data_IF_414801193836
#
_entry.id   IF_414801193836
#
_cell.length_a   1.000
_cell.length_b   1.000
_cell.length_c   1.000
_cell.angle_alpha   90.00
_cell.angle_beta   90.00
_cell.angle_gamma   90.00
#
_symmetry.space_group_name_H-M   'P 1'
#
loop_
_entity.id
_entity.type
_entity.pdbx_description
1 polymer ?
#
# COMPACT_ATOMS: atom_id res chain seq x y z
N UNK A 1 29.14 -12.93 -3.19
CA UNK A 1 27.92 -13.84 -2.82
C UNK A 1 27.21 -13.01 -1.61
N UNK A 2 26.24 -12.32 -1.93
CA UNK A 2 25.05 -11.29 -0.99
C UNK A 2 23.88 -11.97 -1.04
N UNK A 3 23.87 -12.91 0.43
CA UNK A 3 22.52 -13.60 0.76
C UNK A 3 21.61 -12.71 0.80
N UNK A 4 20.74 -11.98 -0.15
CA UNK A 4 19.49 -11.86 -0.14
C UNK A 4 18.11 -12.60 0.52
N UNK A 5 17.59 -12.42 1.11
CA UNK A 5 16.22 -13.31 1.73
C UNK A 5 15.29 -12.84 1.31
N UNK A 6 14.83 -13.43 -0.12
CA UNK A 6 13.65 -13.00 -0.51
C UNK A 6 12.47 -13.92 0.22
N UNK A 7 12.04 -13.37 1.56
CA UNK A 7 10.85 -13.56 2.69
C UNK A 7 10.52 -11.58 2.84
N UNK A 8 9.34 -11.35 2.42
CA UNK A 8 8.00 -11.25 1.91
C UNK A 8 7.77 -10.27 1.38
N UNK A 9 6.21 -10.04 0.18
CA UNK A 9 5.96 -9.12 -0.07
C UNK A 9 7.03 -8.00 -1.06
N UNK A 10 7.52 -8.80 -2.07
CA UNK A 10 8.17 -8.18 -3.17
C UNK A 10 7.09 -8.02 -4.67
N UNK A 11 6.26 -6.98 -3.99
CA UNK A 11 4.79 -6.66 -5.07
C UNK A 11 5.34 -6.78 -6.45
N UNK A 12 6.25 -5.60 -6.68
CA UNK A 12 6.72 -5.36 -8.20
C UNK A 12 7.25 -6.51 -8.96
N UNK A 13 7.93 -7.76 -8.48
CA UNK A 13 8.12 -9.03 -8.79
C UNK A 13 6.76 -9.99 -9.32
N UNK A 14 5.50 -9.80 -8.27
CA UNK A 14 4.70 -10.36 -8.19
C UNK A 14 3.59 -9.62 -9.59
N UNK A 15 3.87 -8.59 -9.56
CA UNK A 15 3.04 -7.77 -10.81
C UNK A 15 3.35 -8.47 -12.38
N UNK A 16 4.95 -8.09 -12.08
CA UNK A 16 5.83 -9.03 -13.21
C UNK A 16 5.19 -10.01 -13.51
N UNK A 17 5.16 -11.58 -12.49
CA UNK A 17 4.91 -12.66 -13.04
C UNK A 17 3.44 -12.87 -13.50
N UNK A 18 2.71 -12.04 -12.64
CA UNK A 18 0.91 -12.13 -13.10
C UNK A 18 1.18 -11.42 -14.36
N UNK A 19 1.78 -10.33 -14.91
CA UNK A 19 1.58 -9.71 -16.28
C UNK A 19 1.63 -10.82 -17.47
N UNK A 20 2.91 -11.84 -16.99
CA UNK A 20 2.98 -12.50 -18.01
C UNK A 20 2.03 -13.74 -18.24
N UNK A 21 1.18 -14.07 -17.01
CA UNK A 21 0.15 -14.99 -17.10
C UNK A 21 -0.76 -14.01 -17.80
N UNK A 22 -1.47 -13.06 -17.49
CA UNK A 22 -2.46 -12.06 -17.67
C UNK A 22 -2.09 -12.25 -19.12
N UNK A 23 -1.54 -11.92 -20.14
CA UNK A 23 -0.87 -11.94 -21.17
C UNK A 23 -1.01 -12.94 -21.82
N UNK A 24 -0.71 -14.07 -21.38
CA UNK A 24 -0.84 -15.69 -21.98
C UNK A 24 -2.71 -15.62 -22.28
N UNK A 25 -2.96 -15.57 -20.97
CA UNK A 25 -4.95 -15.72 -20.88
C UNK A 25 -5.33 -14.55 -21.53
N UNK A 26 -4.94 -13.55 -22.25
CA UNK A 26 -5.33 -12.91 -22.88
C UNK A 26 -6.52 -11.43 -22.63
N UNK A 27 -5.77 -11.22 -20.59
CA UNK A 27 -7.05 -10.88 -20.06
C UNK A 27 -6.98 -9.28 -20.30
N UNK A 28 -7.20 -8.56 -20.97
CA UNK A 28 -6.89 -7.36 -21.73
C UNK A 28 -6.83 -6.38 -20.34
N UNK A 29 -7.88 -6.17 -19.90
CA UNK A 29 -8.30 -5.12 -18.29
C UNK A 29 -6.84 -5.81 -17.19
N UNK A 30 -6.89 -6.83 -16.65
CA UNK A 30 -5.42 -7.28 -16.05
C UNK A 30 -4.51 -6.73 -16.61
N UNK A 31 -4.06 -7.43 -17.72
CA UNK A 31 -2.83 -6.80 -18.91
C UNK A 31 -2.52 -5.25 -18.89
N UNK A 32 -3.66 -4.13 -18.67
CA UNK A 32 -3.65 -3.06 -18.85
C UNK A 32 -3.11 -2.70 -17.53
N UNK A 33 -4.00 -2.49 -16.50
CA UNK A 33 -3.39 -2.88 -15.21
C UNK A 33 -2.54 -2.61 -14.74
N UNK A 34 -1.67 -4.03 -14.95
CA UNK A 34 -0.46 -4.45 -14.32
C UNK A 34 1.09 -3.75 -15.19
N UNK A 35 0.50 -3.39 -16.01
CA UNK A 35 1.64 -2.59 -16.90
C UNK A 35 1.53 -1.20 -16.65
N UNK A 36 0.10 -0.30 -16.01
CA UNK A 36 -0.05 0.43 -15.51
C UNK A 36 1.17 0.77 -13.74
N UNK A 37 0.72 -0.20 -13.13
CA UNK A 37 1.56 -0.63 -11.87
C UNK A 37 3.06 -0.86 -11.87
N UNK A 38 3.25 -1.38 -12.84
CA UNK A 38 4.81 -1.40 -13.41
C UNK A 38 5.23 -0.41 -13.53
N UNK A 39 4.50 0.90 -14.79
CA UNK A 39 5.42 1.78 -15.07
C UNK A 39 5.36 3.07 -13.67
N UNK A 40 4.54 2.75 -12.86
CA UNK A 40 4.05 3.82 -11.64
C UNK A 40 5.04 3.43 -10.69
N UNK A 41 5.44 2.29 -10.30
CA UNK A 41 6.36 1.83 -9.13
C UNK A 41 7.97 2.07 -10.25
N UNK A 42 8.06 2.09 -11.52
CA UNK A 42 9.19 2.58 -11.89
C UNK A 42 9.53 4.27 -12.21
N UNK A 43 8.34 4.58 -12.43
CA UNK A 43 8.06 6.58 -11.51
C UNK A 43 8.37 6.30 -11.08
N UNK A 44 8.08 5.94 -9.15
CA UNK A 44 8.76 6.19 -8.32
C UNK A 44 10.15 6.18 -8.23
N UNK A 45 10.55 4.97 -8.27
CA UNK A 45 12.16 4.91 -8.53
C UNK A 45 12.93 5.92 -9.10
N UNK A 46 12.59 6.64 -9.94
CA UNK A 46 13.14 7.87 -10.77
C UNK A 46 13.39 8.66 -10.18
N UNK A 47 11.75 9.04 -9.32
CA UNK A 47 11.82 10.46 -8.65
C UNK A 47 12.01 10.62 -7.47
N UNK A 48 12.37 8.98 -6.70
CA UNK A 48 12.54 9.03 -5.25
C UNK A 48 13.84 8.26 -4.94
N UNK A 49 14.08 7.49 -6.25
CA UNK A 49 15.61 6.30 -5.56
C UNK A 49 14.61 4.94 -5.44
N UNK A 50 14.89 4.43 -4.27
CA UNK A 50 15.00 3.46 -3.42
C UNK A 50 13.46 2.96 -3.47
N UNK A 51 13.03 1.68 -4.06
CA UNK A 51 12.00 1.43 -3.88
C UNK A 51 11.70 0.04 -2.76
N UNK A 52 11.34 0.28 -1.39
CA UNK A 52 10.91 -0.62 -0.37
C UNK A 52 9.52 -0.53 -0.31
N UNK A 53 9.58 -2.01 0.07
CA UNK A 53 7.98 -2.71 -0.10
C UNK A 53 7.18 -1.79 0.32
N UNK A 54 7.36 -0.86 1.69
CA UNK A 54 6.40 0.12 1.87
C UNK A 54 5.85 1.20 0.98
N UNK A 55 7.37 1.42 -0.11
CA UNK A 55 6.70 2.36 -1.05
C UNK A 55 5.94 1.61 -2.17
N UNK A 56 5.98 -0.12 -2.57
CA UNK A 56 5.73 -0.20 -2.92
C UNK A 56 4.27 -0.30 -2.82
N UNK A 57 3.64 -0.49 -1.64
CA UNK A 57 2.33 0.01 -1.06
C UNK A 57 1.88 0.55 -1.35
N UNK A 58 2.39 2.14 -1.04
CA UNK A 58 2.01 3.49 -0.89
C UNK A 58 1.69 3.69 -2.52
N UNK A 59 2.52 3.71 -3.61
CA UNK A 59 2.39 3.34 -4.92
C UNK A 59 0.61 2.28 -5.32
N UNK A 60 0.69 2.21 -4.89
CA UNK A 60 -0.39 0.75 -5.27
C UNK A 60 -1.49 1.88 -4.53
N UNK A 61 -1.56 2.23 -3.41
CA UNK A 61 -3.06 2.80 -3.28
C UNK A 61 -2.88 4.42 -3.65
N UNK A 62 -1.85 4.73 -3.54
CA UNK A 62 -2.14 6.09 -4.90
C UNK A 62 -2.92 5.68 -6.15
N UNK A 63 -2.41 4.74 -6.78
CA UNK A 63 -3.46 4.31 -8.11
C UNK A 63 -4.77 3.60 -7.64
N UNK A 64 -5.48 2.81 -6.96
CA UNK A 64 -6.17 2.73 -5.89
C UNK A 64 -7.34 3.93 -5.58
N UNK A 65 -6.50 4.64 -4.76
CA UNK A 65 -6.96 5.93 -4.65
C UNK A 65 -7.98 7.00 -6.41
N UNK A 66 -7.17 7.15 -6.64
CA UNK A 66 -6.87 7.52 -7.97
C UNK A 66 -8.49 7.07 -8.98
N UNK A 67 -8.82 5.72 -9.24
CA UNK A 67 -9.83 4.66 -9.38
C UNK A 67 -11.43 4.75 -8.79
N UNK A 68 -10.78 5.28 -7.19
CA UNK A 68 -11.97 5.94 -6.45
C UNK A 68 -12.57 6.92 -6.83
N UNK A 69 -11.41 7.75 -6.71
CA UNK A 69 -11.94 9.54 -7.28
C UNK A 69 -12.40 9.48 -8.55
N UNK A 70 -11.96 8.93 -9.52
CA UNK A 70 -12.85 8.72 -10.94
C UNK A 70 -13.90 7.96 -11.40
N UNK A 71 -14.13 6.45 -10.20
CA UNK A 71 -15.51 6.16 -10.03
C UNK A 71 -16.49 7.63 -9.69
N UNK A 72 -16.46 7.81 -8.71
CA UNK A 72 -17.24 8.88 -7.51
C UNK A 72 -17.13 10.50 -9.00
N UNK A 73 -15.94 10.87 -9.69
CA UNK A 73 -16.91 11.48 -10.84
C UNK A 73 -17.60 11.16 -12.28
N UNK A 74 -17.50 9.94 -12.26
CA UNK A 74 -17.87 9.53 -13.11
C UNK A 74 -20.00 9.35 -13.13
N UNK A 75 -19.61 8.57 -11.78
CA UNK A 75 -21.07 8.66 -11.26
C UNK A 75 -21.58 9.56 -11.25
N UNK A 76 -21.43 10.90 -10.97
CA UNK A 76 -21.67 12.37 -10.85
C UNK A 76 -22.07 13.09 -11.94
N UNK A 77 -21.44 12.63 -13.32
CA UNK A 77 -21.74 12.42 -14.43
C UNK A 77 -22.37 11.69 -15.27
N UNK A 78 -22.90 10.69 -14.67
CA UNK A 78 -23.94 9.66 -15.08
C UNK A 78 -23.44 8.91 -16.44
N UNK A 79 -21.93 8.68 -16.14
CA UNK A 79 -20.89 7.89 -16.98
C UNK A 79 -21.37 6.45 -16.85
N UNK A 80 -21.45 5.59 -16.41
CA UNK A 80 -21.86 4.55 -15.32
C UNK A 80 -20.88 3.28 -15.89
N UNK A 81 -21.00 3.18 -17.28
CA UNK A 81 -20.24 2.46 -17.86
C UNK A 81 -18.29 2.38 -17.91
N UNK A 82 -17.97 3.85 -17.49
CA UNK A 82 -16.59 4.23 -16.84
C UNK A 82 -16.48 3.73 -15.36
N UNK A 83 -17.89 4.44 -14.62
CA UNK A 83 -17.59 4.42 -13.18
C UNK A 83 -17.30 2.48 -13.08
N UNK A 84 -17.75 1.91 -13.86
CA UNK A 84 -17.82 0.39 -13.92
C UNK A 84 -16.74 0.01 -14.12
N UNK A 85 -15.87 0.51 -15.15
CA UNK A 85 -14.28 0.31 -15.85
C UNK A 85 -13.61 -0.13 -14.30
N UNK A 86 -13.49 1.91 -14.05
CA UNK A 86 -12.59 1.85 -13.06
C UNK A 86 -12.80 1.24 -11.69
N UNK A 87 -14.27 0.35 -11.18
CA UNK A 87 -14.12 -0.17 -10.53
C UNK A 87 -13.91 -1.54 -10.58
N UNK A 88 -13.82 -2.13 -11.94
CA UNK A 88 -13.04 -3.55 -12.29
C UNK A 88 -11.52 -2.99 -11.94
N UNK A 89 -10.46 -2.17 -12.91
CA UNK A 89 -9.62 -1.75 -12.22
C UNK A 89 -9.38 -1.37 -11.25
N UNK A 90 -9.81 -0.83 -9.90
CA UNK A 90 -9.68 -0.73 -8.92
C UNK A 90 -9.63 -2.22 -8.12
N UNK A 91 -11.02 -3.06 -8.36
CA UNK A 91 -10.08 -4.14 -7.70
C UNK A 91 -9.48 -5.04 -7.87
N UNK A 92 -8.48 -5.40 -8.96
CA UNK A 92 -7.40 -5.22 -9.69
C UNK A 92 -6.30 -5.07 -8.77
N UNK A 93 -6.07 -3.52 -8.28
CA UNK A 93 -5.22 -3.31 -7.40
C UNK A 93 -5.24 -3.44 -6.18
N UNK A 94 -6.33 -3.73 -5.36
CA UNK A 94 -6.89 -3.95 -4.04
C UNK A 94 -6.33 -5.21 -4.13
N UNK A 95 -6.33 -5.98 -5.03
CA UNK A 95 -5.68 -7.77 -5.09
C UNK A 95 -4.47 -7.69 -4.53
N UNK A 96 -3.68 -6.62 -4.51
CA UNK A 96 -2.09 -6.26 -4.35
C UNK A 96 -2.37 -5.98 -2.91
N UNK A 97 -2.63 -5.03 -2.34
CA UNK A 97 -2.94 -4.33 -1.52
C UNK A 97 -3.09 -5.38 0.10
N UNK A 98 -2.71 -5.56 1.41
CA UNK A 98 -2.63 -5.68 2.42
C UNK A 98 -4.12 -5.31 2.63
N UNK A 99 -5.14 -6.02 3.28
CA UNK A 99 -6.54 -5.16 3.93
C UNK A 99 -6.34 -4.38 4.95
N UNK A 100 -6.85 -3.32 4.79
CA UNK A 100 -7.05 -2.42 5.45
C UNK A 100 -7.67 -2.42 6.68
N UNK A 101 -6.39 -1.93 7.87
CA UNK A 101 -6.51 -1.99 9.53
C UNK A 101 -7.68 -0.87 9.57
N UNK A 102 -8.25 -1.32 10.41
CA UNK A 102 -9.36 -0.45 11.05
C UNK A 102 -8.11 0.80 12.35
N UNK A 103 -8.75 1.74 12.51
CA UNK A 103 -8.54 2.79 13.48
C UNK A 103 -8.23 2.22 14.87
N UNK A 104 -9.31 1.31 15.37
CA UNK A 104 -9.08 0.88 16.29
C UNK A 104 -7.87 -0.36 16.86
N UNK A 105 -8.10 -0.93 15.59
CA UNK A 105 -7.48 -2.21 15.29
C UNK A 105 -5.65 -1.43 15.36
N UNK A 106 -5.41 -0.40 14.93
CA UNK A 106 -4.32 0.35 14.72
C UNK A 106 -4.10 0.73 16.22
N UNK A 107 -4.79 1.77 16.70
CA UNK A 107 -4.58 2.09 18.32
C UNK A 107 -4.50 0.63 19.26
N UNK A 108 -5.03 0.01 18.68
CA UNK A 108 -4.59 -1.58 19.83
C UNK A 108 -2.82 -1.87 19.35
N UNK A 109 -2.49 -1.92 18.15
CA UNK A 109 -1.37 -2.31 18.04
C UNK A 109 -0.42 -0.90 18.55
N UNK A 110 -0.69 0.32 18.09
CA UNK A 110 0.25 1.06 18.72
C UNK A 110 0.41 0.76 20.63
N UNK A 111 -1.13 0.82 21.09
CA UNK A 111 -0.52 0.72 22.81
C UNK A 111 0.10 -0.64 23.20
N UNK A 112 0.12 -1.29 22.43
CA UNK A 112 0.54 -2.79 22.76
C UNK A 112 2.30 -2.47 22.62
N UNK A 113 2.44 -1.62 21.28
CA UNK A 113 4.12 -1.51 21.11
C UNK A 113 4.78 -0.60 22.21
N UNK A 114 3.84 0.20 22.56
CA UNK A 114 4.10 0.96 23.82
C UNK A 114 4.52 0.59 25.07
N UNK A 115 3.71 -0.25 25.35
CA UNK A 115 3.85 -0.80 26.64
C UNK A 115 4.83 -2.00 26.44
N UNK A 116 5.63 -2.13 25.95
CA UNK A 116 7.35 -2.85 25.55
C UNK A 116 8.63 -2.01 26.56
N UNK A 117 7.58 -0.53 26.49
CA UNK A 117 9.06 0.36 26.87
C UNK A 117 8.79 0.50 28.15
N UNK A 118 9.70 0.75 28.93
CA UNK A 118 9.69 1.50 30.25
C UNK A 118 8.76 2.45 30.24
N UNK A 119 9.30 3.41 29.06
CA UNK A 119 8.48 5.18 29.41
C UNK A 119 8.52 5.16 27.90
N UNK A 120 7.85 6.10 27.28
CA UNK A 120 7.42 6.36 26.48
C UNK A 120 7.38 8.30 25.73
N UNK A 121 8.67 8.64 25.82
CA UNK A 121 9.15 10.03 25.55
C UNK A 121 9.52 10.16 24.05
N UNK A 122 9.96 11.04 23.38
CA UNK A 122 10.65 11.85 22.14
C UNK A 122 11.75 10.24 22.16
N UNK A 123 12.25 10.21 22.74
CA UNK A 123 13.55 9.24 22.37
C UNK A 123 13.32 7.84 22.20
N UNK A 124 12.28 7.71 22.11
CA UNK A 124 11.30 6.31 22.01
C UNK A 124 10.72 6.46 20.70
N UNK A 125 10.06 7.44 20.34
CA UNK A 125 8.94 7.62 19.33
C UNK A 125 9.95 6.74 18.29
N UNK A 126 11.17 7.28 17.56
CA UNK A 126 11.58 6.61 16.31
C UNK A 126 11.36 4.92 16.35
N UNK A 127 12.04 4.18 17.63
CA UNK A 127 11.68 3.32 17.90
C UNK A 127 10.51 2.45 18.06
N UNK A 128 9.53 3.22 18.49
CA UNK A 128 7.82 2.36 18.29
C UNK A 128 7.54 2.65 16.77
N UNK A 129 8.00 3.47 16.64
CA UNK A 129 6.89 4.02 15.07
C UNK A 129 7.58 2.80 14.11
N UNK A 130 9.27 2.57 13.90
CA UNK A 130 9.77 1.52 13.55
C UNK A 130 9.09 0.04 13.55
N UNK A 131 8.87 -0.34 14.77
CA UNK A 131 8.28 -1.63 15.34
C UNK A 131 6.72 -1.16 15.25
N UNK A 132 5.98 -0.57 15.50
CA UNK A 132 4.42 -0.30 15.13
C UNK A 132 4.30 -0.48 12.98
N UNK A 133 4.88 0.01 12.71
CA UNK A 133 5.39 -0.05 11.56
C UNK A 133 5.61 -1.27 10.44
N UNK A 134 6.39 -2.08 11.59
CA UNK A 134 6.56 -3.66 11.18
C UNK A 134 5.46 -4.80 11.69
N UNK A 135 4.34 -4.20 12.85
CA UNK A 135 3.46 -5.28 12.89
C UNK A 135 2.31 -4.59 12.58
N UNK A 136 2.15 -3.33 11.89
CA UNK A 136 1.14 -2.82 11.22
C UNK A 136 1.44 -3.48 9.36
N UNK A 137 2.32 -4.26 8.81
CA UNK A 137 2.78 -4.65 7.89
C UNK A 137 2.47 -4.25 6.27
N UNK A 138 2.10 -2.43 6.81
CA UNK A 138 1.70 -1.83 5.33
C UNK A 138 -0.20 -2.11 5.42
N UNK A 139 -0.81 -2.74 6.62
CA UNK A 139 -1.92 -2.56 6.98
C UNK A 139 -2.61 -1.04 7.34
N UNK A 140 -1.54 -0.08 7.62
CA UNK A 140 -1.77 1.32 8.23
C UNK A 140 -0.96 1.86 6.87
N UNK A 141 -0.99 3.35 6.96
CA UNK A 141 0.00 4.21 6.39
C UNK A 141 0.63 5.01 7.09
N UNK A 142 1.75 5.34 7.66
CA UNK A 142 2.63 6.26 8.15
C UNK A 142 1.97 7.19 7.97
N UNK A 143 1.21 7.80 7.77
CA UNK A 143 0.88 9.17 8.19
C UNK A 143 -0.62 8.96 9.50
N UNK A 144 -0.77 7.95 9.05
CA UNK A 144 -1.81 7.33 10.54
C UNK A 144 -1.01 7.20 11.45
N UNK A 145 -0.28 5.97 10.88
CA UNK A 145 0.93 5.49 12.23
C UNK A 145 1.35 6.37 13.28
N UNK A 146 1.89 7.43 11.90
CA UNK A 146 2.56 8.56 13.26
C UNK A 146 1.77 9.77 13.44
N UNK A 147 0.45 9.96 13.51
CA UNK A 147 -0.95 10.47 14.19
C UNK A 147 -1.22 10.06 15.64
N UNK A 148 -1.39 8.37 15.46
CA UNK A 148 -1.43 7.46 16.71
C UNK A 148 -0.68 7.67 17.49
N UNK A 149 0.71 7.37 16.82
CA UNK A 149 1.61 7.38 17.84
C UNK A 149 2.18 8.41 18.92
N UNK A 150 2.18 9.49 17.98
CA UNK A 150 2.26 10.65 18.68
C UNK A 150 1.04 11.37 19.44
N UNK A 151 0.09 10.80 19.29
CA UNK A 151 -1.89 11.36 20.39
C UNK A 151 -1.08 10.71 21.54
N UNK A 152 -0.13 9.22 21.73
CA UNK A 152 0.65 8.47 22.87
C UNK A 152 1.29 9.39 23.66
N UNK A 153 2.29 10.93 23.43
CA UNK A 153 2.96 11.01 23.63
C UNK A 153 2.80 12.24 24.51
N UNK A 154 3.07 12.44 25.71
CA UNK A 154 3.34 13.00 26.86
C UNK A 154 4.40 13.94 27.05
#
# INVERSE_FOLDING_TARGET
MSNNPVQDNDLLAKIKADLVVAMKARDEIKVSVLRMLDSAMKYYQIDAGDLSSQDQIKVLRKEAKKRLDAISLYQKANRDDQADQERQELGIIEAYLPDQMGRDELEQVVDRVIGQFASFTQKELGQVMAKVMTEVGGRANGAEVSAVVRSRLS
#
